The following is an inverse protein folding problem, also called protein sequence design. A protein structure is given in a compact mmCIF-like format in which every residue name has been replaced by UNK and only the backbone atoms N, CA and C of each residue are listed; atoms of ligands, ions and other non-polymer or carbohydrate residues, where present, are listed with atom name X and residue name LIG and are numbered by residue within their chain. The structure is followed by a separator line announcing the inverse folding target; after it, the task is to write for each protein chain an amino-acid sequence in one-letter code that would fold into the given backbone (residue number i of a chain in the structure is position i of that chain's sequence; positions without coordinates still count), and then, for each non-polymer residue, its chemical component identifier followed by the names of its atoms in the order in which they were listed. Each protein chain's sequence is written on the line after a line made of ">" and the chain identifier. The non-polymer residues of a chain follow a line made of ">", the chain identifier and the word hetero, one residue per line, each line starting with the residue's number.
data_IF_324844395340
#
_entry.id   IF_324844395340
#
_cell.length_a   1.000
_cell.length_b   1.000
_cell.length_c   1.000
_cell.angle_alpha   90.00
_cell.angle_beta   90.00
_cell.angle_gamma   90.00
#
_symmetry.space_group_name_H-M   'P 1'
#
loop_
_entity.id
_entity.type
_entity.pdbx_description
1 polymer ?
#
# COMPACT_ATOMS: atom_id res chain seq x y z
N UNK A 1 1.82 -2.56 -18.44
CA UNK A 1 1.10 -3.72 -17.92
C UNK A 1 -0.02 -4.08 -17.48
N UNK A 2 -0.83 -5.17 -17.87
CA UNK A 2 -2.08 -5.50 -17.68
C UNK A 2 -2.28 -5.64 -16.40
N UNK A 3 -2.95 -4.99 -15.06
CA UNK A 3 -3.87 -5.78 -14.28
C UNK A 3 -4.44 -6.95 -14.25
N UNK A 4 -3.97 -7.71 -13.88
CA UNK A 4 -4.56 -9.30 -14.07
C UNK A 4 -5.55 -9.05 -13.49
N UNK A 5 -6.93 -8.58 -14.21
CA UNK A 5 -8.31 -8.60 -13.71
C UNK A 5 -8.60 -10.04 -12.82
N UNK A 6 -9.03 -10.06 -11.66
CA UNK A 6 -9.52 -10.77 -10.73
C UNK A 6 -10.32 -12.48 -11.45
N UNK A 7 -9.52 -13.51 -11.28
CA UNK A 7 -10.84 -14.54 -11.98
C UNK A 7 -11.67 -14.77 -11.46
N UNK A 8 -13.26 -14.95 -11.78
CA UNK A 8 -14.61 -15.28 -10.86
C UNK A 8 -14.07 -16.36 -9.74
N UNK A 9 -12.97 -17.25 -10.06
CA UNK A 9 -13.00 -18.01 -8.62
C UNK A 9 -11.88 -17.56 -7.90
N UNK A 10 -10.98 -16.46 -8.01
CA UNK A 10 -10.21 -16.07 -6.96
C UNK A 10 -11.23 -14.96 -6.38
N UNK A 11 -11.91 -14.09 -7.06
CA UNK A 11 -13.02 -13.72 -6.48
C UNK A 11 -14.01 -14.21 -5.38
N UNK A 12 -14.51 -15.30 -5.52
CA UNK A 12 -15.08 -16.01 -4.83
C UNK A 12 -14.57 -16.97 -3.25
N UNK A 13 -13.35 -17.00 -3.35
CA UNK A 13 -11.65 -17.24 -2.76
C UNK A 13 -11.89 -16.20 -1.89
N UNK A 14 -11.29 -14.87 -2.13
CA UNK A 14 -10.98 -14.23 -1.65
C UNK A 14 -12.59 -13.68 -0.96
N UNK A 15 -13.65 -13.40 -1.05
CA UNK A 15 -15.27 -13.07 -0.37
C UNK A 15 -15.12 -14.28 0.74
N UNK A 16 -14.82 -15.63 0.55
CA UNK A 16 -14.98 -16.94 1.48
C UNK A 16 -14.13 -16.13 2.69
N UNK A 17 -12.79 -16.13 2.18
CA UNK A 17 -11.91 -15.73 3.35
C UNK A 17 -12.37 -14.73 4.27
N UNK A 18 -13.01 -13.55 3.67
CA UNK A 18 -13.30 -12.44 4.37
C UNK A 18 -14.23 -12.28 5.10
N UNK A 19 -15.52 -13.50 4.94
CA UNK A 19 -16.66 -13.82 5.51
C UNK A 19 -15.94 -14.32 6.88
N UNK A 20 -14.98 -15.12 6.62
CA UNK A 20 -14.55 -16.39 7.71
C UNK A 20 -13.70 -15.44 8.72
N UNK A 21 -12.94 -14.32 8.08
CA UNK A 21 -12.06 -13.73 9.37
C UNK A 21 -12.85 -12.60 9.54
N UNK A 22 -14.22 -11.84 9.09
CA UNK A 22 -15.33 -11.09 10.09
C UNK A 22 -15.98 -12.01 11.09
N UNK A 23 -16.26 -13.42 10.45
CA UNK A 23 -16.76 -13.69 11.68
C UNK A 23 -16.14 -14.33 12.85
N UNK A 24 -14.45 -14.35 12.83
CA UNK A 24 -13.88 -14.79 13.69
C UNK A 24 -13.02 -13.81 14.74
N UNK A 25 -13.68 -11.99 14.20
CA UNK A 25 -13.28 -10.73 14.44
C UNK A 25 -11.89 -10.73 14.02
N UNK A 26 -11.14 -11.10 13.31
CA UNK A 26 -10.07 -10.86 12.96
C UNK A 26 -9.82 -9.49 11.76
N UNK A 27 -10.87 -9.61 11.32
CA UNK A 27 -11.38 -8.20 10.38
C UNK A 27 -12.13 -7.34 10.98
N UNK A 28 -11.59 -6.32 11.28
CA UNK A 28 -12.27 -5.04 11.85
C UNK A 28 -13.82 -4.74 11.36
N UNK A 29 -14.37 -5.09 11.70
CA UNK A 29 -16.07 -4.52 11.34
C UNK A 29 -16.48 -2.91 10.69
N UNK A 30 -15.66 -2.10 11.53
CA UNK A 30 -15.22 -0.99 10.86
C UNK A 30 -13.50 -0.47 10.53
N UNK A 31 -13.99 0.34 8.92
CA UNK A 31 -12.91 0.41 8.25
C UNK A 31 -12.16 1.34 9.15
N UNK A 32 -10.93 0.70 9.28
CA UNK A 32 -10.10 2.19 9.74
C UNK A 32 -10.03 2.98 8.65
N UNK A 33 -10.34 4.39 9.68
CA UNK A 33 -10.84 5.72 8.97
C UNK A 33 -9.79 5.89 8.05
N UNK A 34 -10.31 6.72 6.93
CA UNK A 34 -9.67 6.71 5.44
C UNK A 34 -8.50 7.54 5.93
N UNK A 35 -7.51 6.45 5.53
CA UNK A 35 -5.74 7.15 6.19
C UNK A 35 -6.00 8.42 4.68
N UNK A 36 -5.13 9.23 5.49
CA UNK A 36 -5.26 10.88 5.08
C UNK A 36 -3.95 11.13 5.26
N UNK A 37 -3.28 10.87 3.53
CA UNK A 37 -2.09 10.95 2.93
C UNK A 37 -1.46 12.26 3.75
N UNK A 38 -0.28 12.70 4.48
CA UNK A 38 0.24 13.96 4.97
C UNK A 38 0.57 14.56 3.61
N UNK A 39 1.38 13.54 2.36
CA UNK A 39 1.26 14.36 1.00
C UNK A 39 0.20 14.72 0.40
N UNK A 40 0.30 15.95 -0.25
CA UNK A 40 -0.30 16.94 -1.31
C UNK A 40 -0.64 15.61 -2.35
N UNK A 41 -1.48 16.12 -3.67
CA UNK A 41 -1.39 15.71 -4.99
C UNK A 41 -0.31 15.36 -5.53
N UNK A 42 0.54 16.04 -5.97
CA UNK A 42 1.74 15.89 -6.63
C UNK A 42 2.91 15.15 -6.12
N UNK A 43 2.65 15.33 -4.71
CA UNK A 43 3.90 15.06 -4.14
C UNK A 43 3.72 13.49 -4.14
N UNK A 44 2.28 12.88 -3.81
CA UNK A 44 1.87 11.63 -4.23
C UNK A 44 2.38 10.67 -5.23
N UNK A 45 1.75 11.54 -6.61
CA UNK A 45 2.26 11.49 -8.00
C UNK A 45 3.85 11.38 -8.30
N UNK A 46 4.60 12.11 -7.45
CA UNK A 46 6.01 11.93 -7.38
C UNK A 46 6.23 10.55 -6.90
N UNK A 47 5.97 10.12 -5.91
CA UNK A 47 6.21 9.00 -4.92
C UNK A 47 5.74 7.55 -5.80
N UNK A 48 4.68 7.81 -6.34
CA UNK A 48 3.90 7.27 -7.21
C UNK A 48 4.81 6.41 -8.52
N UNK A 49 5.55 7.57 -8.84
CA UNK A 49 6.70 7.34 -9.98
C UNK A 49 7.71 6.27 -9.91
N UNK A 50 8.33 6.97 -8.22
CA UNK A 50 9.29 5.75 -8.03
C UNK A 50 9.03 4.61 -7.71
N UNK A 51 8.14 4.22 -7.16
CA UNK A 51 7.29 3.42 -6.95
C UNK A 51 7.08 2.04 -8.36
N UNK A 52 6.70 2.49 -8.72
CA UNK A 52 6.45 2.10 -10.34
C UNK A 52 7.60 2.39 -11.21
N UNK A 53 8.59 2.96 -11.22
CA UNK A 53 10.29 2.86 -12.25
C UNK A 53 10.60 1.60 -11.02
N UNK A 54 10.66 1.63 -10.04
CA UNK A 54 11.15 0.74 -9.19
C UNK A 54 12.57 1.44 -8.21
N UNK A 55 12.79 2.84 -8.63
CA UNK A 55 13.44 3.79 -7.98
C UNK A 55 13.31 4.15 -6.74
N UNK A 56 12.13 3.65 -6.04
CA UNK A 56 11.81 3.71 -4.64
C UNK A 56 13.30 3.53 -3.52
N UNK A 57 13.35 2.48 -3.83
CA UNK A 57 14.43 1.98 -2.49
C UNK A 57 15.67 2.34 -2.92
N UNK A 58 16.41 2.95 -4.01
CA UNK A 58 17.38 3.95 -4.32
C UNK A 58 17.11 5.23 -3.61
N UNK A 59 15.86 5.65 -4.02
CA UNK A 59 16.05 7.43 -3.67
C UNK A 59 16.19 7.38 -2.41
N UNK A 60 14.94 6.17 -1.45
CA UNK A 60 15.32 6.57 0.00
C UNK A 60 16.99 5.84 0.66
N UNK A 61 17.46 5.47 -0.28
CA UNK A 61 18.86 4.76 0.66
C UNK A 61 19.66 6.35 0.09
N UNK A 62 19.52 7.42 -0.60
CA UNK A 62 20.17 8.32 -1.18
C UNK A 62 19.65 9.26 0.04
N UNK A 63 18.63 9.57 0.39
CA UNK A 63 17.75 10.21 1.16
C UNK A 63 18.59 10.12 2.71
N UNK A 64 18.53 8.54 2.76
CA UNK A 64 18.83 8.34 4.04
C UNK A 64 20.52 8.61 4.09
N UNK A 65 21.04 8.18 3.13
CA UNK A 65 22.90 8.71 3.02
C UNK A 65 23.35 10.36 3.23
N UNK A 66 22.57 11.44 2.57
CA UNK A 66 22.15 12.53 3.00
C UNK A 66 21.84 13.45 4.41
N UNK A 67 21.13 12.34 5.00
CA UNK A 67 20.36 12.50 6.52
C UNK A 67 20.17 11.24 7.23
N UNK A 68 21.14 11.03 7.98
CA UNK A 68 21.15 9.19 8.20
C UNK A 68 20.22 9.40 9.99
N UNK A 69 19.80 10.30 10.05
CA UNK A 69 18.80 10.87 11.58
C UNK A 69 17.51 9.72 10.63
N UNK A 70 17.05 10.15 9.63
CA UNK A 70 16.09 9.49 8.39
C UNK A 70 15.93 8.34 8.96
N UNK A 71 16.56 7.19 9.13
CA UNK A 71 16.80 6.04 8.69
C UNK A 71 16.12 5.26 9.96
N UNK A 72 15.63 6.23 11.33
CA UNK A 72 15.03 5.31 12.44
C UNK A 72 13.74 6.49 12.92
N UNK A 73 13.02 7.05 11.40
CA UNK A 73 11.77 7.64 11.67
C UNK A 73 11.00 6.76 11.28
#
# INVERSE_FOLDING_TARGET
>A
MAIRSMTPALAAAVERARQHASATGELLAEPLGSFSSPFDSDEREVVAAWHSSGDYDRIVAELVADDPDLATQ
#
